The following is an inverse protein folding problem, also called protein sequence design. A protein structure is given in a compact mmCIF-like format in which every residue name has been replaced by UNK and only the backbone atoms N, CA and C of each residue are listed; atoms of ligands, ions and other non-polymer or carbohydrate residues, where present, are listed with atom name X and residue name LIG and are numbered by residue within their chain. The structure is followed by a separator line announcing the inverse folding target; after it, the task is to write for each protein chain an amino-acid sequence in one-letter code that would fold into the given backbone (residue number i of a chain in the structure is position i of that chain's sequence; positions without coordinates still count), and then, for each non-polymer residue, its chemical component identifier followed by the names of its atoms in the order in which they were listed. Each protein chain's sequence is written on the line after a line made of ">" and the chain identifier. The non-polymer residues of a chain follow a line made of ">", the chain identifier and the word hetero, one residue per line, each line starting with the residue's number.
data_IF_027783247153
#
_entry.id   IF_027783247153
#
_cell.length_a   1.000
_cell.length_b   1.000
_cell.length_c   1.000
_cell.angle_alpha   90.00
_cell.angle_beta   90.00
_cell.angle_gamma   90.00
#
_symmetry.space_group_name_H-M   'P 1'
#
loop_
_entity.id
_entity.type
_entity.pdbx_description
1 polymer ?
#
# COMPACT_ATOMS: atom_id res chain seq x y z
N UNK A 1 -7.24 -5.80 -21.03
CA UNK A 1 -6.96 -5.81 -19.45
C UNK A 1 -5.45 -5.34 -19.04
N UNK A 2 -5.80 -4.19 -18.03
CA UNK A 2 -4.98 -3.62 -17.17
C UNK A 2 -3.78 -4.40 -16.98
N UNK A 3 -2.59 -3.78 -16.24
CA UNK A 3 -1.84 -5.08 -15.52
C UNK A 3 -2.67 -4.97 -14.36
N UNK A 4 -3.26 -4.17 -13.49
CA UNK A 4 -4.16 -4.23 -11.99
C UNK A 4 -5.05 -5.33 -12.48
N UNK A 5 -6.00 -5.34 -13.71
CA UNK A 5 -6.45 -6.37 -13.74
C UNK A 5 -6.33 -7.92 -14.03
N UNK A 6 -5.41 -8.06 -14.82
CA UNK A 6 -3.98 -8.75 -15.01
C UNK A 6 -3.60 -9.38 -13.48
N UNK A 7 -3.02 -8.80 -12.93
CA UNK A 7 -2.57 -8.93 -11.65
C UNK A 7 -3.86 -9.44 -10.67
N UNK A 8 -5.11 -8.90 -10.74
CA UNK A 8 -5.87 -9.57 -9.70
C UNK A 8 -6.73 -11.02 -10.05
N UNK A 9 -6.57 -11.28 -11.43
CA UNK A 9 -7.59 -12.33 -11.75
C UNK A 9 -5.48 -13.72 -12.08
N UNK A 10 -4.56 -13.34 -11.91
CA UNK A 10 -3.52 -14.19 -11.46
C UNK A 10 -3.06 -14.56 -13.33
N UNK A 11 -3.14 -13.44 -13.80
CA UNK A 11 -2.06 -13.71 -15.12
C UNK A 11 -0.78 -12.84 -15.00
N UNK A 12 0.05 -13.60 -15.84
CA UNK A 12 1.80 -12.63 -15.81
C UNK A 12 0.92 -10.99 -16.18
N UNK A 13 1.47 -10.42 -15.43
CA UNK A 13 1.53 -9.06 -14.87
C UNK A 13 2.76 -8.07 -14.95
N UNK A 14 2.93 -7.00 -15.48
CA UNK A 14 4.30 -6.37 -15.21
C UNK A 14 4.28 -4.98 -13.96
N UNK A 15 5.06 -4.97 -13.52
CA UNK A 15 4.94 -3.24 -12.25
C UNK A 15 5.62 -1.99 -13.46
N UNK A 16 4.05 -1.53 -13.52
CA UNK A 16 4.44 -0.12 -14.55
C UNK A 16 4.25 1.03 -13.51
N UNK A 17 4.44 2.10 -14.03
CA UNK A 17 4.53 3.49 -13.68
C UNK A 17 3.25 3.42 -12.16
N UNK A 18 2.31 3.13 -12.80
CA UNK A 18 0.70 3.26 -12.13
C UNK A 18 0.98 2.20 -10.46
N UNK A 19 1.44 1.14 -11.06
CA UNK A 19 1.59 0.02 -10.00
C UNK A 19 2.85 0.32 -8.79
N UNK A 20 4.00 0.73 -9.15
CA UNK A 20 5.14 1.47 -8.74
C UNK A 20 4.59 2.76 -7.83
N UNK A 21 4.24 3.39 -8.27
CA UNK A 21 3.53 4.85 -7.74
C UNK A 21 2.61 4.49 -6.45
N UNK A 22 1.30 3.64 -6.87
CA UNK A 22 0.51 2.44 -5.30
C UNK A 22 1.65 2.02 -4.25
N UNK A 23 2.75 1.49 -4.98
CA UNK A 23 3.63 1.02 -3.87
C UNK A 23 4.05 2.06 -3.04
N UNK A 24 4.71 2.93 -3.86
CA UNK A 24 5.20 3.30 -3.09
C UNK A 24 4.38 4.59 -2.07
N UNK A 25 3.49 4.93 -2.34
CA UNK A 25 1.97 5.26 -1.54
C UNK A 25 2.12 4.29 -0.12
N UNK A 26 1.72 2.78 -0.65
CA UNK A 26 1.30 2.25 0.49
C UNK A 26 2.47 1.52 1.38
N UNK A 27 4.10 2.06 0.75
CA UNK A 27 4.96 1.60 1.59
C UNK A 27 5.20 2.73 2.38
N UNK A 28 4.96 4.05 1.93
CA UNK A 28 4.96 5.22 3.10
C UNK A 28 3.99 4.99 3.87
N UNK A 29 3.22 4.58 4.04
CA UNK A 29 1.84 4.56 4.79
C UNK A 29 2.30 3.30 5.66
N UNK A 30 2.96 2.55 5.47
CA UNK A 30 3.35 1.66 6.14
C UNK A 30 4.36 1.76 7.14
N UNK A 31 5.33 2.75 6.85
CA UNK A 31 6.62 2.84 7.36
C UNK A 31 5.97 3.90 8.61
N UNK A 32 5.21 4.94 7.97
CA UNK A 32 4.79 5.58 8.99
C UNK A 32 4.04 5.33 10.22
N UNK A 33 3.54 4.08 10.11
CA UNK A 33 2.85 3.00 11.10
C UNK A 33 4.27 2.40 12.18
N UNK A 34 4.92 1.90 11.11
CA UNK A 34 5.96 1.09 12.19
C UNK A 34 6.58 2.12 12.86
N UNK A 35 6.98 3.59 12.12
CA UNK A 35 7.65 4.40 13.53
C UNK A 35 7.09 4.98 14.52
N UNK A 36 5.58 4.49 14.68
CA UNK A 36 4.65 4.95 16.03
C UNK A 36 4.76 4.48 17.22
N UNK A 37 5.13 4.56 18.44
CA UNK A 37 5.26 3.85 19.24
C UNK A 37 4.42 2.74 19.59
N UNK A 38 4.50 1.70 20.43
CA UNK A 38 3.42 0.59 20.66
C UNK A 38 2.04 1.51 21.20
N UNK A 39 2.09 2.04 22.01
CA UNK A 39 0.72 3.46 22.44
C UNK A 39 0.19 3.80 21.53
N UNK A 40 0.67 4.69 20.48
CA UNK A 40 -0.13 5.35 19.60
C UNK A 40 -1.29 4.65 18.69
N UNK A 41 -2.15 4.37 19.49
CA UNK A 41 -3.03 3.04 19.06
C UNK A 41 -4.36 4.10 18.38
N UNK A 42 -4.76 5.17 18.45
CA UNK A 42 -5.33 5.76 17.38
C UNK A 42 -4.80 6.62 16.43
N UNK A 43 -3.55 6.85 16.73
CA UNK A 43 -2.99 7.35 15.28
C UNK A 43 -2.63 5.85 14.24
N UNK A 44 -2.43 4.73 14.87
CA UNK A 44 -2.38 3.19 14.28
C UNK A 44 -3.50 3.50 13.12
N UNK A 45 -4.73 3.68 14.45
CA UNK A 45 -6.15 3.41 13.32
C UNK A 45 -6.33 4.42 12.04
N UNK A 46 -5.70 5.42 12.61
CA UNK A 46 -5.95 6.45 11.66
C UNK A 46 -5.32 6.52 10.00
N UNK A 47 -3.71 5.71 10.35
CA UNK A 47 -3.00 5.24 9.51
C UNK A 47 -3.67 3.72 8.52
N UNK A 48 -4.62 3.23 9.28
CA UNK A 48 -5.31 2.21 8.71
C UNK A 48 -6.54 2.76 7.54
N UNK A 49 -7.09 3.82 8.00
CA UNK A 49 -7.91 3.83 6.89
C UNK A 49 -7.26 4.63 5.76
N UNK A 50 -6.04 4.85 5.84
CA UNK A 50 -5.62 5.45 4.70
C UNK A 50 -4.97 4.80 3.74
N UNK A 51 -4.98 3.16 3.98
CA UNK A 51 -4.37 2.27 3.15
C UNK A 51 -5.53 1.55 2.03
#
# INVERSE_FOLDING_TARGET
>A
MTEQEKMKKGYLWGNEEENMALQARAKSLVNQFNSLPPEAMDERVELLKMI
#
